data_IF_326879864647
#
_entry.id   IF_326879864647
#
_cell.length_a   1.000
_cell.length_b   1.000
_cell.length_c   1.000
_cell.angle_alpha   90.00
_cell.angle_beta   90.00
_cell.angle_gamma   90.00
#
_symmetry.space_group_name_H-M   'P 1'
#
loop_
_entity.id
_entity.type
_entity.pdbx_description
1 polymer ?
#
# COMPACT_ATOMS: atom_id res chain seq x y z
N UNK A 1 13.26 -0.64 -13.26
CA UNK A 1 12.03 -1.07 -13.72
C UNK A 1 11.38 0.07 -14.95
N UNK A 2 11.06 0.35 -15.43
CA UNK A 2 10.82 1.89 -16.22
C UNK A 2 8.96 1.84 -15.46
N UNK A 3 8.59 0.91 -14.93
CA UNK A 3 7.21 1.41 -14.37
C UNK A 3 7.30 1.06 -12.80
N UNK A 4 8.41 1.00 -12.23
CA UNK A 4 8.55 0.71 -10.70
C UNK A 4 8.13 2.17 -10.24
N UNK A 5 7.50 2.00 -8.78
CA UNK A 5 7.12 3.01 -8.01
C UNK A 5 8.45 3.40 -7.10
N UNK A 6 8.92 4.61 -7.32
CA UNK A 6 10.40 4.81 -6.59
C UNK A 6 9.94 6.43 -6.06
N UNK A 7 10.81 7.27 -5.38
CA UNK A 7 10.66 7.92 -4.69
C UNK A 7 10.48 9.28 -5.73
N UNK A 8 11.17 9.10 -6.68
CA UNK A 8 11.33 10.39 -8.05
C UNK A 8 9.75 10.14 -8.92
N UNK A 9 9.58 9.05 -8.72
CA UNK A 9 8.05 8.86 -9.03
C UNK A 9 7.04 9.54 -8.14
N UNK A 10 7.09 9.51 -6.59
CA UNK A 10 6.41 9.92 -5.99
C UNK A 10 6.33 11.46 -5.74
N UNK A 11 7.67 11.91 -5.70
CA UNK A 11 7.94 13.21 -5.82
C UNK A 11 7.42 14.18 -6.82
N UNK A 12 6.61 13.52 -7.95
CA UNK A 12 5.87 14.33 -8.77
C UNK A 12 4.44 14.15 -8.15
N UNK A 13 3.87 13.12 -7.38
CA UNK A 13 2.51 13.20 -7.14
C UNK A 13 1.94 14.54 -6.13
N UNK A 14 1.03 14.47 -5.89
CA UNK A 14 0.52 15.33 -4.98
C UNK A 14 1.10 15.36 -3.39
N UNK A 15 1.02 16.25 -2.55
CA UNK A 15 1.79 16.30 -1.31
C UNK A 15 1.21 15.88 -0.38
N UNK A 16 -0.03 15.19 -1.29
CA UNK A 16 -1.01 14.42 0.03
C UNK A 16 -1.13 13.09 -0.69
N UNK A 17 -0.64 11.99 -1.37
CA UNK A 17 -0.09 10.93 -2.25
C UNK A 17 0.34 10.25 -1.03
N UNK A 18 -0.83 9.15 -1.10
CA UNK A 18 -0.48 7.47 -0.08
C UNK A 18 -0.17 6.72 -1.64
N UNK A 19 1.18 5.96 -1.02
CA UNK A 19 1.43 4.57 -1.68
C UNK A 19 1.14 2.90 -0.86
N UNK A 20 -0.15 2.46 -1.53
CA UNK A 20 -0.26 1.24 -0.85
C UNK A 20 0.06 0.27 -1.90
N UNK A 21 0.01 -1.07 -1.58
CA UNK A 21 0.02 -1.84 -2.58
C UNK A 21 -0.31 -3.47 -1.59
N UNK A 22 -0.68 -4.47 -2.31
CA UNK A 22 -1.93 -5.38 -1.63
C UNK A 22 -0.75 -6.90 -0.87
N UNK A 23 0.53 -6.56 -0.87
CA UNK A 23 1.16 -8.00 -0.85
C UNK A 23 1.57 -9.36 -0.78
N UNK A 24 2.04 -10.15 -0.57
CA UNK A 24 3.68 -9.51 -0.52
C UNK A 24 4.28 -9.06 -1.83
N UNK A 25 5.71 -8.23 -1.70
CA UNK A 25 6.18 -6.95 -2.59
C UNK A 25 7.47 -7.42 -3.02
N UNK A 26 7.20 -8.02 -4.62
CA UNK A 26 9.11 -8.36 -5.17
C UNK A 26 10.13 -6.89 -4.98
N UNK A 27 10.45 -6.50 -4.02
CA UNK A 27 10.95 -5.19 -3.57
C UNK A 27 12.25 -5.29 -4.75
N UNK A 28 12.44 -3.91 -5.17
CA UNK A 28 13.42 -3.40 -6.48
C UNK A 28 12.72 -3.94 -7.69
N UNK A 29 11.18 -4.73 -8.09
CA UNK A 29 11.05 -4.86 -8.79
C UNK A 29 9.67 -3.83 -9.38
N UNK A 30 8.50 -3.86 -8.41
CA UNK A 30 7.32 -2.89 -8.80
C UNK A 30 7.62 -1.94 -7.80
N UNK A 31 8.26 -2.23 -6.86
CA UNK A 31 8.88 -0.88 -5.84
C UNK A 31 9.91 -1.15 -5.09
N UNK A 32 10.64 0.32 -4.65
CA UNK A 32 11.92 0.77 -3.89
C UNK A 32 11.60 0.28 -2.57
N UNK A 33 13.08 -0.25 -1.55
CA UNK A 33 12.82 -0.06 -0.12
C UNK A 33 12.25 1.28 0.86
N UNK A 34 12.82 2.10 0.02
CA UNK A 34 12.61 4.04 0.11
C UNK A 34 11.23 3.92 -0.28
N UNK A 35 9.92 3.63 -0.76
CA UNK A 35 8.75 3.82 -0.85
C UNK A 35 7.82 2.95 -0.16
N UNK A 36 8.18 1.99 0.41
CA UNK A 36 7.06 1.07 0.64
C UNK A 36 7.71 1.30 2.60
N UNK A 37 9.02 1.39 2.60
CA UNK A 37 8.94 2.17 4.42
C UNK A 37 8.67 3.15 4.48
N UNK A 38 9.35 4.44 3.30
CA UNK A 38 9.00 5.41 3.34
C UNK A 38 7.56 6.24 3.91
N UNK A 39 7.82 7.63 4.15
CA UNK A 39 6.67 8.37 4.35
C UNK A 39 5.32 8.41 3.97
N UNK A 40 5.08 7.78 2.70
CA UNK A 40 4.05 8.06 2.13
C UNK A 40 3.31 6.77 2.15
N UNK A 41 3.72 5.70 2.83
CA UNK A 41 3.09 4.39 2.65
C UNK A 41 2.30 3.77 3.75
N UNK A 42 1.21 3.32 3.27
CA UNK A 42 -0.09 2.74 3.85
C UNK A 42 0.25 1.45 4.31
N UNK A 43 1.33 0.69 3.66
CA UNK A 43 0.81 -1.20 3.37
C UNK A 43 0.58 -1.40 4.52
N UNK A 44 0.94 -1.14 5.63
CA UNK A 44 0.66 -1.98 6.92
C UNK A 44 -0.53 -1.68 7.38
N UNK A 45 -1.19 -0.52 7.29
CA UNK A 45 -2.55 0.12 7.81
C UNK A 45 -3.60 -0.28 6.55
N UNK A 46 -3.19 -0.37 5.21
CA UNK A 46 -3.86 -1.79 4.55
C UNK A 46 -4.32 -2.98 4.20
N UNK A 47 -3.22 -3.43 5.29
CA UNK A 47 -3.05 -4.94 5.50
C UNK A 47 -3.74 -5.31 6.40
N UNK A 48 -3.77 -4.68 7.58
CA UNK A 48 -4.51 -4.21 9.21
C UNK A 48 -5.78 -3.92 8.53
N UNK A 49 -6.59 -3.42 8.22
CA UNK A 49 -7.58 -2.76 7.47
C UNK A 49 -8.74 -3.92 6.88
N UNK A 50 -7.56 -4.98 6.43
CA UNK A 50 -8.61 -6.47 5.95
C UNK A 50 -9.10 -7.25 7.16
N UNK A 51 -8.21 -7.11 7.77
CA UNK A 51 -9.52 -7.63 9.42
C UNK A 51 -10.33 -7.24 9.50
N UNK A 52 -10.41 -5.86 9.46
CA UNK A 52 -11.73 -4.92 10.09
C UNK A 52 -12.67 -5.33 9.11
N UNK A 53 -12.15 -5.05 7.53
CA UNK A 53 -13.60 -5.48 6.54
C UNK A 53 -13.82 -6.62 6.15
N UNK A 54 -12.93 -7.55 6.81
CA UNK A 54 -13.76 -9.08 6.57
C UNK A 54 -14.80 -9.48 7.82
N UNK A 55 -13.84 -8.83 9.24
CA UNK A 55 -15.43 -8.74 10.13
C UNK A 55 -16.54 -7.73 10.03
N UNK A 56 -16.36 -6.57 9.55
CA UNK A 56 -17.65 -5.95 8.81
C UNK A 56 -18.59 -6.78 7.78
N UNK A 57 -17.66 -7.31 7.01
CA UNK A 57 -18.93 -8.45 5.93
C UNK A 57 -19.26 -9.30 6.55
N UNK A 58 -18.38 -9.98 7.49
CA UNK A 58 -19.07 -11.45 8.50
C UNK A 58 -20.43 -10.91 8.92
N UNK A 59 -20.18 -9.67 10.07
CA UNK A 59 -20.95 -9.17 10.60
C UNK A 59 -22.46 -8.68 9.83
N UNK A 60 -22.12 -8.39 8.86
CA UNK A 60 -23.25 -7.94 7.61
C UNK A 60 -24.19 -9.10 6.83
N UNK A 61 -23.42 -10.16 7.38
CA UNK A 61 -23.73 -11.47 5.95
C UNK A 61 -23.98 -12.76 6.52
N UNK A 62 -23.40 -12.92 8.16
CA UNK A 62 -23.79 -14.20 8.86
C UNK A 62 -24.86 -13.75 9.21
N UNK A 63 -25.59 -14.80 9.75
CA UNK A 63 -26.66 -14.52 10.37
C UNK A 63 -26.55 -14.12 12.04
#
# INVERSE_FOLDING_TARGET
SPYQVNAKLMERASSRAIFMHCLPAHRGEEVTDEVIEGPWSVVWDEAENRLHTAKAVLASLVP
#
